data_IF_076311318688
#
_entry.id   IF_076311318688
#
_cell.length_a   1.000
_cell.length_b   1.000
_cell.length_c   1.000
_cell.angle_alpha   90.00
_cell.angle_beta   90.00
_cell.angle_gamma   90.00
#
_symmetry.space_group_name_H-M   'P 1'
#
loop_
_entity.id
_entity.type
_entity.pdbx_description
1 polymer ?
#
# COMPACT_ATOMS: atom_id res chain seq x y z
N UNK A 1 -26.82 -15.78 14.95
CA UNK A 1 -25.61 -15.39 13.75
C UNK A 1 -26.22 -14.10 13.80
N UNK A 2 -25.23 -12.79 13.79
CA UNK A 2 -24.98 -11.61 13.11
C UNK A 2 -24.28 -11.84 11.89
N UNK A 3 -25.09 -11.24 10.92
CA UNK A 3 -24.20 -11.35 9.44
C UNK A 3 -23.60 -10.23 9.47
N UNK A 4 -22.35 -9.88 10.10
CA UNK A 4 -21.51 -9.44 9.69
C UNK A 4 -21.04 -8.95 7.99
N UNK A 5 -21.77 -8.17 7.89
CA UNK A 5 -21.87 -7.37 5.92
C UNK A 5 -20.91 -6.61 6.08
N UNK A 6 -20.68 -6.51 4.86
CA UNK A 6 -19.23 -6.14 4.63
C UNK A 6 -19.39 -4.44 4.10
N UNK A 7 -19.16 -3.42 5.08
CA UNK A 7 -19.06 -2.35 4.21
C UNK A 7 -18.26 -1.82 3.96
N UNK A 8 -18.35 -0.82 2.67
CA UNK A 8 -16.96 -0.52 1.79
C UNK A 8 -17.20 1.23 1.77
N UNK A 9 -16.68 1.93 2.52
CA UNK A 9 -16.29 3.52 2.43
C UNK A 9 -15.72 3.98 0.91
N UNK A 10 -16.31 4.58 0.53
CA UNK A 10 -16.14 5.93 -0.36
C UNK A 10 -16.28 6.61 -1.20
N UNK A 11 -15.39 7.78 -0.48
CA UNK A 11 -15.89 9.21 -0.81
C UNK A 11 -16.12 9.75 0.89
N UNK A 12 -15.52 8.94 1.73
CA UNK A 12 -15.76 8.82 3.06
C UNK A 12 -17.18 8.69 3.46
N UNK A 13 -18.08 8.16 2.66
CA UNK A 13 -19.62 7.53 3.00
C UNK A 13 -19.48 5.94 2.93
N UNK A 14 -19.83 5.44 4.34
CA UNK A 14 -20.06 3.16 4.03
C UNK A 14 -21.11 3.27 3.38
N UNK A 15 -20.57 2.27 2.69
CA UNK A 15 -22.10 1.97 1.81
C UNK A 15 -22.28 -0.10 2.38
N UNK A 16 -23.51 -0.34 2.73
CA UNK A 16 -23.62 -1.78 2.65
C UNK A 16 -23.17 -2.17 1.10
N UNK A 17 -22.15 -3.59 1.53
CA UNK A 17 -21.88 -3.82 -0.19
C UNK A 17 -23.01 -5.00 -0.45
N UNK A 18 -23.91 -5.24 -0.15
CA UNK A 18 -25.03 -5.80 -0.64
C UNK A 18 -25.92 -4.86 -1.56
N UNK A 19 -25.95 -4.17 -0.68
CA UNK A 19 -26.72 -2.45 -1.36
C UNK A 19 -26.31 -1.90 -2.43
N UNK A 20 -25.53 -2.57 -2.86
CA UNK A 20 -24.61 -1.32 -4.40
C UNK A 20 -25.20 -2.29 -5.48
N UNK A 21 -25.19 -1.82 -6.47
CA UNK A 21 -25.31 -2.24 -7.67
C UNK A 21 -24.58 -3.57 -8.36
N UNK A 22 -24.33 -4.29 -9.15
CA UNK A 22 -24.09 -5.16 -9.45
C UNK A 22 -22.39 -4.30 -9.71
N UNK A 23 -22.70 -3.39 -10.55
CA UNK A 23 -21.79 -2.56 -11.37
C UNK A 23 -20.32 -1.86 -9.99
N UNK A 24 -21.09 -1.57 -9.19
CA UNK A 24 -20.80 -0.91 -7.99
C UNK A 24 -20.02 -1.85 -7.30
N UNK A 25 -20.26 -3.38 -6.95
CA UNK A 25 -18.99 -4.32 -6.53
C UNK A 25 -18.34 -4.67 -6.98
N UNK A 26 -18.42 -4.69 -8.59
CA UNK A 26 -17.13 -4.98 -9.42
C UNK A 26 -15.97 -3.58 -9.75
N UNK A 27 -16.47 -2.32 -9.56
CA UNK A 27 -15.69 -1.67 -8.98
C UNK A 27 -15.27 -1.61 -7.63
N UNK A 28 -15.64 -1.65 -7.03
CA UNK A 28 -15.72 -2.02 -5.36
C UNK A 28 -13.96 -3.22 -5.43
N UNK A 29 -14.83 -4.56 -6.06
CA UNK A 29 -13.85 -5.27 -6.04
C UNK A 29 -12.30 -5.09 -6.92
N UNK A 30 -12.62 -4.67 -7.73
CA UNK A 30 -11.16 -3.82 -8.67
C UNK A 30 -10.18 -3.37 -7.82
N UNK A 31 -11.32 -1.67 -7.02
CA UNK A 31 -10.53 -1.03 -6.12
C UNK A 31 -9.54 -1.75 -5.15
N UNK A 32 -10.22 -2.85 -4.67
CA UNK A 32 -9.23 -3.94 -3.66
C UNK A 32 -8.26 -4.43 -4.61
N UNK A 33 -8.57 -4.64 -5.35
CA UNK A 33 -7.25 -5.55 -5.81
C UNK A 33 -6.31 -4.76 -5.92
N UNK A 34 -6.47 -3.42 -6.72
CA UNK A 34 -5.50 -2.41 -7.13
C UNK A 34 -5.07 -2.15 -5.78
N UNK A 35 -5.71 -1.38 -4.39
CA UNK A 35 -4.75 -1.20 -3.21
C UNK A 35 -4.07 -2.53 -2.84
N UNK A 36 -4.24 -3.67 -3.34
CA UNK A 36 -3.70 -5.27 -2.27
C UNK A 36 -2.50 -4.99 -3.15
N UNK A 37 -2.20 -4.55 -4.67
CA UNK A 37 -1.12 -4.64 -4.84
C UNK A 37 -0.55 -3.61 -4.88
N UNK A 38 -0.75 -2.02 -4.82
CA UNK A 38 -0.15 -1.12 -4.48
C UNK A 38 0.04 -1.41 -2.72
N UNK A 39 -0.25 -1.73 -1.94
CA UNK A 39 0.31 -2.56 -0.47
C UNK A 39 1.58 -3.38 -0.58
N UNK A 40 1.57 -4.37 -1.42
CA UNK A 40 2.68 -5.12 -2.10
C UNK A 40 3.44 -4.36 -2.38
N UNK A 41 3.90 -3.62 -3.47
CA UNK A 41 4.38 -2.25 -3.79
C UNK A 41 5.09 -1.76 -3.52
N UNK A 42 4.69 -1.28 -2.25
CA UNK A 42 5.10 -0.06 -1.18
C UNK A 42 5.70 -0.89 -0.42
N UNK A 43 5.78 -2.66 -0.09
CA UNK A 43 6.44 -3.43 1.01
C UNK A 43 7.93 -3.84 0.27
N UNK A 44 7.68 -3.72 -1.01
CA UNK A 44 8.97 -3.86 -1.88
C UNK A 44 9.88 -2.46 -1.73
N UNK A 45 9.30 -2.06 -1.98
CA UNK A 45 10.00 -0.50 -1.91
C UNK A 45 10.98 -0.12 -0.73
N UNK A 46 9.97 -0.42 0.60
CA UNK A 46 10.84 -0.33 1.34
C UNK A 46 12.13 -1.37 1.56
N UNK A 47 11.75 -2.46 1.48
CA UNK A 47 12.83 -3.40 1.47
C UNK A 47 14.53 -3.08 0.77
N UNK A 48 13.99 -2.42 -0.37
CA UNK A 48 15.12 -1.38 -1.59
C UNK A 48 15.52 -0.36 -1.08
N UNK A 49 14.52 0.80 -0.17
CA UNK A 49 14.82 1.86 0.56
C UNK A 49 16.03 1.53 1.60
N UNK A 50 15.95 0.23 2.26
CA UNK A 50 16.91 -0.15 3.44
C UNK A 50 17.91 -0.56 2.78
N UNK A 51 18.24 -1.23 1.65
CA UNK A 51 19.36 -1.59 0.78
C UNK A 51 20.19 -0.46 0.19
N UNK A 52 19.54 0.36 -0.23
CA UNK A 52 20.22 1.93 -0.69
C UNK A 52 20.59 2.59 0.33
N UNK A 53 19.89 2.83 1.50
CA UNK A 53 20.29 3.10 2.77
C UNK A 53 21.97 2.76 3.31
N UNK A 54 21.48 1.31 3.51
CA UNK A 54 22.84 0.52 4.05
C UNK A 54 24.13 0.81 3.06
N UNK A 55 23.76 0.19 1.56
CA UNK A 55 25.12 1.00 0.93
C UNK A 55 25.32 2.30 0.70
N UNK A 56 24.71 3.60 0.95
CA UNK A 56 25.13 4.98 1.25
C UNK A 56 25.82 4.65 2.05
N UNK A 57 25.61 4.09 3.25
CA UNK A 57 26.11 4.35 4.45
C UNK A 57 27.83 3.16 3.86
N UNK A 58 27.70 2.43 3.59
CA UNK A 58 29.05 1.11 3.44
C UNK A 58 29.74 2.17 2.88
N UNK A 59 29.29 3.08 1.51
CA UNK A 59 29.73 4.24 0.53
C UNK A 59 30.71 5.39 1.63
N UNK A 60 30.11 5.77 2.64
CA UNK A 60 30.57 7.13 2.86
C UNK A 60 31.62 6.53 4.40
N UNK A 61 31.67 5.15 4.72
CA UNK A 61 33.16 4.89 5.59
C UNK A 61 34.41 4.67 4.36
N UNK A 62 34.12 4.28 2.94
CA UNK A 62 35.12 4.43 1.97
C UNK A 62 35.29 5.68 1.67
N UNK A 63 34.60 6.73 1.42
CA UNK A 63 34.88 7.72 0.83
C UNK A 63 36.08 8.36 1.25
N UNK A 64 37.23 9.16 1.17
CA UNK A 64 38.00 10.27 1.98
C UNK A 64 37.19 11.12 2.76
N UNK A 65 37.17 10.93 4.18
CA UNK A 65 36.85 12.15 5.03
C UNK A 65 37.23 13.41 4.43
N UNK A 66 36.55 14.32 3.76
CA UNK A 66 37.08 15.86 3.63
C UNK A 66 37.10 16.14 5.07
N UNK A 67 38.54 16.48 5.17
CA UNK A 67 38.94 17.33 6.73
C UNK A 67 39.04 19.05 6.05
N UNK A 68 37.61 19.25 6.24
CA UNK A 68 37.57 20.80 6.06
C UNK A 68 37.54 21.42 7.53
#
# INVERSE_FOLDING_TARGET
>A
MLHDEVEVTVGGVSYRFSQLSAEAQEQVTNLQYVDAQIADLKSKLAVYTTARSAYENALQLLLPRTTQ
#
